data_IF_571813937167
#
_entry.id   IF_571813937167
#
_cell.length_a   1.000
_cell.length_b   1.000
_cell.length_c   1.000
_cell.angle_alpha   90.00
_cell.angle_beta   90.00
_cell.angle_gamma   90.00
#
_symmetry.space_group_name_H-M   'P 1'
#
loop_
_entity.id
_entity.type
_entity.pdbx_description
1 polymer ?
#
# COMPACT_ATOMS: atom_id res chain seq x y z
N UNK A 1 9.08 -15.46 -61.88
CA UNK A 1 7.88 -15.95 -61.63
C UNK A 1 7.68 -16.74 -60.25
N UNK A 2 6.92 -16.71 -59.84
CA UNK A 2 5.52 -18.13 -58.88
C UNK A 2 6.31 -17.57 -57.40
N UNK A 3 5.13 -17.41 -56.88
CA UNK A 3 4.56 -17.26 -55.59
C UNK A 3 4.18 -18.38 -54.74
N UNK A 4 5.05 -18.79 -53.76
CA UNK A 4 4.20 -19.30 -52.74
C UNK A 4 4.08 -19.30 -51.09
N UNK A 5 2.84 -18.64 -50.54
CA UNK A 5 2.70 -18.77 -49.07
C UNK A 5 2.79 -19.61 -48.31
N UNK A 6 2.86 -19.81 -47.27
CA UNK A 6 2.88 -21.25 -46.18
C UNK A 6 1.72 -20.97 -45.59
N UNK A 7 0.76 -21.64 -45.43
CA UNK A 7 -0.31 -21.28 -44.81
C UNK A 7 0.15 -22.67 -43.27
N UNK A 8 -0.18 -22.25 -42.56
CA UNK A 8 -0.33 -23.04 -41.02
C UNK A 8 -1.90 -22.50 -40.50
N UNK A 9 -2.51 -24.00 -40.46
CA UNK A 9 -3.66 -23.89 -40.03
C UNK A 9 -4.61 -23.02 -38.53
N UNK A 10 -5.66 -22.75 -38.22
CA UNK A 10 -6.36 -23.13 -37.29
C UNK A 10 -6.91 -24.08 -36.71
N UNK A 11 -6.79 -24.59 -35.64
CA UNK A 11 -7.30 -25.59 -35.22
C UNK A 11 -8.47 -24.90 -33.53
N UNK A 12 -9.74 -25.11 -33.95
CA UNK A 12 -10.90 -24.56 -32.95
C UNK A 12 -10.49 -26.06 -32.43
N UNK A 13 -10.66 -25.82 -30.59
CA UNK A 13 -10.89 -26.81 -29.66
C UNK A 13 -12.35 -26.37 -28.85
N UNK A 14 -13.64 -26.75 -29.16
CA UNK A 14 -14.51 -26.79 -28.22
C UNK A 14 -14.28 -28.13 -27.52
N UNK A 15 -14.74 -27.98 -26.35
CA UNK A 15 -15.00 -28.98 -25.40
C UNK A 15 -15.93 -28.58 -24.04
N UNK A 16 -17.14 -29.24 -24.58
CA UNK A 16 -17.94 -28.80 -23.81
C UNK A 16 -18.17 -29.26 -22.35
N UNK A 17 -19.41 -28.28 -21.16
CA UNK A 17 -19.58 -28.87 -19.97
C UNK A 17 -20.00 -29.84 -19.20
N UNK A 18 -19.46 -29.65 -17.93
CA UNK A 18 -20.90 -30.19 -16.77
C UNK A 18 -20.48 -29.64 -15.47
N UNK A 19 -21.14 -28.36 -15.05
CA UNK A 19 -22.02 -29.21 -14.35
C UNK A 19 -22.01 -28.94 -12.83
N UNK A 20 -21.80 -28.73 -12.15
CA UNK A 20 -22.76 -29.17 -10.46
C UNK A 20 -23.31 -27.88 -9.47
N UNK A 21 -24.48 -27.98 -8.91
CA UNK A 21 -25.18 -27.92 -8.30
C UNK A 21 -24.84 -27.63 -6.56
N UNK A 22 -24.55 -26.47 -5.83
CA UNK A 22 -24.63 -26.68 -4.61
C UNK A 22 -25.43 -25.64 -3.66
N UNK A 23 -26.43 -26.06 -3.26
CA UNK A 23 -27.94 -25.23 -2.48
C UNK A 23 -27.17 -24.82 -1.23
N UNK A 24 -27.40 -23.27 -0.74
CA UNK A 24 -27.51 -23.39 1.07
C UNK A 24 -28.98 -22.94 1.37
N UNK A 25 -29.21 -23.67 2.32
CA UNK A 25 -30.39 -23.64 3.34
C UNK A 25 -30.61 -22.06 3.92
N UNK A 26 -31.63 -21.41 3.81
CA UNK A 26 -32.00 -20.22 5.33
C UNK A 26 -32.98 -21.05 5.94
N UNK A 27 -32.63 -21.35 7.63
CA UNK A 27 -33.24 -21.08 8.85
C UNK A 27 -32.27 -21.29 9.32
N UNK A 28 -31.67 -20.71 11.15
CA UNK A 28 -33.00 -19.68 11.91
C UNK A 28 -32.56 -19.64 13.40
N UNK A 29 -32.12 -18.99 14.03
CA UNK A 29 -32.55 -19.10 15.33
C UNK A 29 -33.40 -18.01 15.78
N UNK A 30 -34.13 -17.91 16.37
CA UNK A 30 -35.34 -17.07 17.70
C UNK A 30 -35.87 -17.60 18.72
N UNK A 31 -34.78 -16.89 19.26
CA UNK A 31 -35.50 -17.03 21.21
C UNK A 31 -34.39 -16.07 21.93
N UNK A 32 -34.79 -15.80 23.11
CA UNK A 32 -36.32 -15.53 23.46
C UNK A 32 -36.21 -14.46 23.70
N UNK A 33 -37.35 -13.68 24.99
CA UNK A 33 -38.18 -12.67 25.19
C UNK A 33 -37.90 -11.85 26.46
N UNK A 34 -38.40 -10.76 26.95
CA UNK A 34 -38.14 -10.46 28.35
C UNK A 34 -38.60 -8.68 28.67
N UNK A 35 -39.31 -8.47 28.67
CA UNK A 35 -39.67 -6.85 28.56
C UNK A 35 -39.90 -7.01 30.11
N UNK A 36 -38.70 -5.51 30.50
CA UNK A 36 -39.66 -5.01 31.88
C UNK A 36 -39.19 -3.57 31.58
N UNK A 37 -40.21 -2.59 31.92
CA UNK A 37 -39.65 -1.12 31.81
C UNK A 37 -39.92 -0.26 32.97
N UNK A 38 -38.99 0.58 33.24
CA UNK A 38 -39.40 1.92 34.32
C UNK A 38 -38.79 2.11 36.06
N UNK A 39 -38.01 3.02 35.54
CA UNK A 39 -38.10 4.48 36.42
C UNK A 39 -37.48 5.44 35.95
N UNK A 40 -37.46 6.67 35.53
CA UNK A 40 -37.26 7.66 36.16
C UNK A 40 -36.12 8.16 36.95
N UNK A 41 -35.15 9.06 35.94
CA UNK A 41 -34.42 9.70 36.39
C UNK A 41 -34.14 11.47 35.61
N UNK A 42 -34.77 12.35 36.24
CA UNK A 42 -34.00 13.63 36.10
C UNK A 42 -33.20 14.37 34.85
N UNK A 43 -33.45 15.57 33.99
CA UNK A 43 -33.12 15.89 32.96
C UNK A 43 -31.78 17.08 33.59
N UNK A 44 -30.82 16.55 32.97
CA UNK A 44 -30.14 18.12 33.11
C UNK A 44 -29.34 17.44 32.14
N UNK A 45 -29.26 18.77 30.88
CA UNK A 45 -29.27 19.12 29.93
C UNK A 45 -27.32 19.84 30.16
N UNK A 46 -26.50 18.67 29.73
CA UNK A 46 -25.21 18.50 29.54
C UNK A 46 -24.94 18.61 28.32
N UNK A 47 -24.38 19.43 27.63
CA UNK A 47 -23.96 19.88 25.74
C UNK A 47 -22.88 19.08 25.24
N UNK A 48 -23.22 17.47 25.44
CA UNK A 48 -21.99 16.67 25.04
C UNK A 48 -21.58 17.61 23.98
N UNK A 49 -20.35 18.03 23.77
CA UNK A 49 -19.10 18.50 22.90
C UNK A 49 -18.30 17.24 22.22
N UNK A 50 -18.54 16.68 21.48
CA UNK A 50 -18.20 15.30 20.51
C UNK A 50 -16.83 16.06 20.08
N UNK A 51 -15.98 15.96 21.04
CA UNK A 51 -14.40 16.53 20.13
C UNK A 51 -14.28 15.09 19.57
N UNK A 52 -13.56 15.75 18.11
CA UNK A 52 -12.98 14.66 17.31
C UNK A 52 -11.74 13.87 17.72
N UNK A 53 -11.83 12.86 17.99
CA UNK A 53 -11.00 12.00 18.35
C UNK A 53 -9.56 12.77 17.85
N UNK A 54 -8.76 12.90 18.84
CA UNK A 54 -7.24 13.25 18.82
C UNK A 54 -6.83 12.10 17.76
N UNK A 55 -6.25 12.09 16.78
CA UNK A 55 -4.89 11.15 16.43
C UNK A 55 -3.64 11.09 17.81
N UNK A 56 -3.46 10.04 18.47
CA UNK A 56 -2.46 10.18 19.16
C UNK A 56 -1.11 10.37 18.46
N UNK A 57 -0.39 11.94 18.51
CA UNK A 57 0.90 11.97 18.68
C UNK A 57 1.55 10.99 19.44
N UNK A 58 2.25 10.32 18.77
CA UNK A 58 3.14 9.34 19.41
C UNK A 58 4.45 10.13 19.95
N UNK A 59 4.25 10.19 21.27
CA UNK A 59 5.63 11.01 22.04
C UNK A 59 6.30 9.81 21.96
N UNK A 60 7.48 10.28 21.11
CA UNK A 60 8.65 9.33 20.42
C UNK A 60 8.42 7.95 19.43
N UNK A 61 7.45 8.19 18.72
CA UNK A 61 7.27 7.29 17.83
C UNK A 61 7.34 8.07 16.37
N UNK A 62 7.98 7.07 15.45
CA UNK A 62 7.52 6.80 13.93
C UNK A 62 6.38 7.95 13.31
N UNK A 63 6.92 8.88 12.93
CA UNK A 63 5.80 9.66 12.24
C UNK A 63 5.61 8.67 10.74
N UNK A 64 4.21 8.95 10.48
CA UNK A 64 3.58 8.80 9.19
C UNK A 64 3.53 9.62 8.13
N UNK A 65 4.46 9.21 7.14
CA UNK A 65 4.45 9.97 5.47
C UNK A 65 2.94 11.08 5.47
N UNK A 66 3.23 12.32 5.26
CA UNK A 66 1.73 13.01 5.03
C UNK A 66 2.08 13.85 3.85
N UNK A 67 1.09 13.60 2.49
CA UNK A 67 1.41 14.87 1.43
C UNK A 67 0.42 16.11 1.46
N UNK A 68 1.41 16.56 1.94
CA UNK A 68 1.93 18.50 3.19
C UNK A 68 1.92 19.32 1.99
N UNK A 69 2.67 19.57 0.96
CA UNK A 69 3.00 20.22 0.01
C UNK A 69 2.85 19.23 -1.40
N UNK A 70 2.36 20.64 -2.31
CA UNK A 70 2.39 20.28 -3.53
C UNK A 70 3.83 20.69 -4.23
N UNK A 71 4.74 19.66 -4.72
CA UNK A 71 5.84 19.93 -5.22
C UNK A 71 6.37 18.80 -6.40
N UNK A 72 7.70 18.61 -6.75
CA UNK A 72 7.61 17.35 -7.54
C UNK A 72 9.09 16.91 -6.48
N UNK A 73 9.14 15.57 -6.97
CA UNK A 73 9.98 14.57 -6.42
C UNK A 73 11.01 14.75 -6.70
N UNK A 74 12.35 15.38 -5.62
CA UNK A 74 13.71 15.45 -5.81
C UNK A 74 14.34 13.95 -6.53
N UNK A 75 14.00 12.82 -7.02
CA UNK A 75 14.70 10.99 -6.75
C UNK A 75 13.97 10.56 -7.71
N UNK A 76 12.42 11.03 -8.05
CA UNK A 76 11.68 10.47 -8.75
C UNK A 76 10.70 11.10 -9.39
N UNK A 77 10.56 11.07 -10.73
CA UNK A 77 9.77 12.20 -11.65
C UNK A 77 8.75 11.52 -12.32
N UNK A 78 7.40 12.38 -12.06
CA UNK A 78 5.90 11.67 -12.18
C UNK A 78 5.66 10.82 -13.57
N UNK A 79 6.71 11.37 -14.41
CA UNK A 79 6.97 10.16 -16.01
C UNK A 79 6.94 8.76 -15.23
N UNK A 80 8.26 8.82 -14.06
CA UNK A 80 8.92 7.03 -14.19
C UNK A 80 7.58 6.93 -13.61
N UNK A 81 7.20 7.24 -12.36
CA UNK A 81 6.15 7.00 -11.15
C UNK A 81 5.23 6.03 -11.97
N UNK A 82 4.64 6.91 -13.13
CA UNK A 82 3.55 6.30 -14.09
C UNK A 82 4.06 5.17 -15.02
N UNK A 83 5.21 5.13 -15.18
CA UNK A 83 5.46 3.77 -16.05
C UNK A 83 5.68 2.82 -15.17
N UNK A 84 6.09 2.55 -13.97
CA UNK A 84 6.23 1.84 -12.88
C UNK A 84 5.24 1.41 -12.57
N UNK A 85 4.25 2.12 -12.10
CA UNK A 85 2.63 1.41 -11.62
C UNK A 85 1.74 1.33 -12.69
N UNK A 86 2.13 1.72 -14.02
CA UNK A 86 1.10 1.64 -15.06
C UNK A 86 -0.05 2.54 -14.76
N UNK A 87 -0.18 3.30 -13.68
CA UNK A 87 -1.22 4.20 -13.65
C UNK A 87 -1.18 5.74 -13.96
N UNK A 88 -1.71 7.04 -14.20
CA UNK A 88 -1.58 7.75 -15.05
C UNK A 88 -1.56 8.79 -13.40
N UNK A 89 -0.16 9.37 -13.68
CA UNK A 89 0.30 10.56 -12.30
C UNK A 89 0.19 12.11 -12.67
N UNK A 90 -1.20 12.35 -12.01
CA UNK A 90 -1.43 13.92 -12.89
C UNK A 90 -1.31 15.26 -11.44
N UNK A 91 -0.76 14.71 -10.42
CA UNK A 91 -0.51 15.29 -9.28
C UNK A 91 0.67 14.58 -8.57
N UNK A 92 2.28 15.26 -8.04
CA UNK A 92 2.80 14.86 -6.83
C UNK A 92 2.92 15.88 -6.00
N UNK A 93 3.28 15.52 -4.68
CA UNK A 93 2.71 15.72 -3.24
C UNK A 93 3.96 15.60 -2.71
N UNK A 94 4.83 16.10 -1.49
CA UNK A 94 5.99 15.46 -0.97
C UNK A 94 5.35 16.08 0.90
N UNK A 95 6.11 15.44 2.10
CA UNK A 95 6.68 15.64 3.39
C UNK A 95 7.99 15.80 3.56
N UNK A 96 7.87 17.37 3.74
CA UNK A 96 9.02 17.88 3.91
C UNK A 96 9.79 17.81 4.84
N UNK A 97 9.18 17.16 6.13
CA UNK A 97 9.31 16.74 7.37
C UNK A 97 10.75 15.69 7.01
N UNK A 98 10.55 14.86 6.48
CA UNK A 98 11.33 13.79 5.68
C UNK A 98 12.83 14.38 5.41
N UNK A 99 13.70 13.56 5.23
CA UNK A 99 15.04 14.15 5.36
C UNK A 99 15.68 12.51 3.94
N UNK A 100 15.68 12.63 2.98
CA UNK A 100 14.87 13.26 1.40
C UNK A 100 13.66 13.66 1.77
N UNK A 101 12.88 13.94 1.31
CA UNK A 101 11.44 14.50 1.52
C UNK A 101 10.86 13.22 1.19
N UNK A 102 10.00 12.98 1.65
CA UNK A 102 8.97 11.44 0.93
C UNK A 102 7.99 11.97 0.14
N UNK A 103 7.86 10.87 -1.33
CA UNK A 103 6.82 11.34 -2.14
C UNK A 103 5.79 10.81 -2.05
N UNK A 104 4.81 11.26 -2.91
CA UNK A 104 3.32 10.72 -3.29
C UNK A 104 2.86 11.19 -4.50
N UNK A 105 2.61 9.87 -5.28
CA UNK A 105 2.31 10.40 -6.98
C UNK A 105 0.91 9.55 -6.95
N UNK A 106 0.18 10.68 -7.68
CA UNK A 106 -1.23 10.63 -7.31
C UNK A 106 -2.35 10.60 -8.63
N UNK A 107 -3.70 11.32 -8.31
CA UNK A 107 -4.48 11.68 -9.29
C UNK A 107 -4.28 13.44 -8.89
N UNK A 108 -4.82 13.83 -9.68
CA UNK A 108 -5.36 15.37 -9.10
C UNK A 108 -6.81 16.03 -8.02
N UNK A 109 -7.59 14.58 -7.98
CA UNK A 109 -8.89 14.06 -6.89
C UNK A 109 -7.95 13.78 -5.41
N UNK A 110 -6.68 13.63 -5.23
CA UNK A 110 -5.85 13.59 -4.43
C UNK A 110 -6.08 12.31 -4.05
N UNK A 111 -6.17 10.92 -4.78
CA UNK A 111 -6.06 9.92 -4.37
C UNK A 111 -4.63 9.15 -4.83
N UNK A 112 -3.14 8.76 -3.54
CA UNK A 112 -2.16 9.01 -3.85
C UNK A 112 -2.22 7.06 -4.34
N UNK A 113 -1.32 6.68 -5.16
CA UNK A 113 -1.14 5.61 -5.44
C UNK A 113 0.07 5.06 -6.10
N UNK A 114 0.83 5.51 -5.25
CA UNK A 114 2.43 5.74 -4.89
C UNK A 114 2.71 6.39 -4.13
N UNK A 115 3.74 5.82 -3.31
CA UNK A 115 4.26 6.56 -1.92
C UNK A 115 5.72 6.10 -2.21
N UNK A 116 6.75 6.78 -1.64
CA UNK A 116 8.37 6.76 -1.60
C UNK A 116 8.83 7.45 -0.85
N UNK A 117 9.47 6.87 0.67
CA UNK A 117 9.86 7.52 1.88
C UNK A 117 11.11 6.48 2.18
N UNK A 118 12.20 7.61 2.76
CA UNK A 118 13.33 7.26 3.64
C UNK A 118 13.12 7.18 4.87
N UNK A 119 13.43 7.11 5.86
CA UNK A 119 14.10 7.85 7.01
C UNK A 119 14.95 6.96 7.57
N UNK A 120 15.45 7.16 9.03
CA UNK A 120 16.21 7.44 9.80
C UNK A 120 16.26 6.63 11.57
N UNK A 121 16.62 5.96 11.96
CA UNK A 121 16.28 5.36 12.72
C UNK A 121 17.36 5.18 14.31
N UNK A 122 17.19 4.75 15.03
CA UNK A 122 17.93 5.37 16.14
C UNK A 122 19.33 4.02 16.07
N UNK A 123 18.90 3.09 14.99
CA UNK A 123 19.93 2.18 15.04
C UNK A 123 19.59 1.18 13.82
N UNK A 124 20.91 0.11 13.45
CA UNK A 124 20.39 -1.01 12.25
C UNK A 124 19.53 -1.72 13.11
N UNK A 125 19.17 -2.42 14.34
CA UNK A 125 18.53 -3.12 14.66
C UNK A 125 17.18 -2.82 14.73
N UNK A 126 17.05 -1.33 15.56
CA UNK A 126 15.58 -0.59 14.81
C UNK A 126 14.87 -0.74 13.37
N UNK A 127 15.93 -0.10 12.66
CA UNK A 127 15.86 -0.03 11.20
C UNK A 127 15.32 -1.48 10.99
N UNK A 128 15.73 -2.30 11.22
CA UNK A 128 15.52 -4.02 11.07
C UNK A 128 14.28 -4.39 11.64
N UNK A 129 13.71 -3.67 12.54
CA UNK A 129 12.72 -4.29 13.50
C UNK A 129 11.09 -3.23 12.65
N UNK A 130 12.08 -2.35 12.27
CA UNK A 130 10.65 -1.11 11.49
C UNK A 130 10.45 -2.46 9.93
N UNK A 131 11.43 -2.42 9.39
CA UNK A 131 11.02 -3.99 8.10
C UNK A 131 10.37 -4.69 8.32
N UNK A 132 10.95 -5.22 9.54
CA UNK A 132 10.26 -6.49 9.68
C UNK A 132 8.50 -6.30 10.42
N UNK A 133 7.89 -5.18 10.75
CA UNK A 133 6.99 -4.65 11.02
C UNK A 133 6.20 -3.91 9.73
N UNK A 134 6.59 -3.30 8.78
CA UNK A 134 6.00 -3.20 7.81
C UNK A 134 5.89 -4.37 6.68
N UNK A 135 6.73 -5.18 6.69
CA UNK A 135 6.42 -6.13 5.67
C UNK A 135 7.16 -7.78 6.68
N UNK A 136 6.15 -8.52 7.28
CA UNK A 136 6.29 -9.39 7.95
C UNK A 136 7.22 -10.46 6.94
N UNK A 137 8.63 -10.91 7.94
CA UNK A 137 8.96 -12.40 6.90
C UNK A 137 8.42 -13.59 6.74
N UNK A 138 7.62 -13.51 7.35
CA UNK A 138 6.73 -15.14 7.21
C UNK A 138 5.41 -15.03 6.00
N UNK A 139 5.37 -13.57 5.41
CA UNK A 139 4.21 -13.32 4.61
C UNK A 139 4.72 -12.18 3.57
N UNK A 140 6.03 -12.35 3.01
CA UNK A 140 6.83 -11.32 2.14
C UNK A 140 7.91 -12.18 1.28
N UNK A 141 8.27 -11.76 0.74
CA UNK A 141 9.19 -12.39 -0.47
C UNK A 141 10.90 -11.68 -0.20
N UNK A 142 11.69 -11.59 -0.34
CA UNK A 142 13.34 -11.37 -0.07
C UNK A 142 13.23 -10.31 -1.02
N UNK A 143 13.48 -9.03 -0.54
CA UNK A 143 14.02 -7.71 -1.77
C UNK A 143 15.57 -7.70 -1.23
N UNK A 144 16.63 -7.25 -2.46
CA UNK A 144 17.82 -6.95 -2.25
C UNK A 144 17.75 -6.26 -3.06
N UNK A 145 18.65 -4.49 -2.44
CA UNK A 145 18.86 -3.56 -3.89
C UNK A 145 20.12 -3.33 -3.67
N UNK A 146 20.54 -2.96 -4.86
CA UNK A 146 22.40 -2.56 -5.00
C UNK A 146 23.00 -1.57 -4.21
N UNK A 147 23.78 -1.54 -3.09
CA UNK A 147 24.29 -0.55 -2.32
C UNK A 147 23.81 -1.19 -0.88
N UNK A 148 23.73 -2.58 -0.52
CA UNK A 148 23.62 -3.50 0.82
C UNK A 148 22.49 -2.91 1.00
N UNK A 149 21.21 -2.76 0.57
CA UNK A 149 20.08 -2.85 1.17
C UNK A 149 19.27 -3.75 0.98
N UNK A 150 18.32 -4.24 2.13
CA UNK A 150 17.88 -6.12 2.19
C UNK A 150 16.79 -5.65 3.02
N UNK A 151 15.56 -6.79 2.89
CA UNK A 151 14.54 -6.45 3.40
C UNK A 151 13.53 -7.32 2.58
N UNK A 152 11.88 -6.91 2.78
CA UNK A 152 11.08 -7.96 2.02
C UNK A 152 9.70 -7.31 1.45
N UNK A 153 9.34 -7.67 0.48
CA UNK A 153 8.48 -7.11 -0.36
C UNK A 153 7.06 -7.79 -0.17
N UNK A 154 6.03 -7.85 -0.34
CA UNK A 154 4.70 -8.38 -0.81
C UNK A 154 3.63 -7.73 -1.93
N UNK A 155 3.05 -8.18 -1.98
CA UNK A 155 1.83 -7.88 -2.77
C UNK A 155 -0.06 -8.19 -2.58
N UNK A 156 -0.73 -7.62 -2.29
CA UNK A 156 -2.01 -8.07 -2.19
C UNK A 156 -3.32 -7.60 -2.97
N UNK A 157 -4.48 -7.83 -2.49
CA UNK A 157 -5.43 -6.98 -3.09
C UNK A 157 -5.54 -5.43 -2.50
N UNK A 158 -4.82 -4.93 -1.29
CA UNK A 158 -4.29 -3.86 -1.07
C UNK A 158 -3.56 -3.21 -1.54
N UNK A 159 -2.36 -4.11 -2.57
CA UNK A 159 -1.77 -2.84 -3.32
C UNK A 159 -0.63 -3.97 -3.10
N UNK A 160 1.12 -3.02 -3.05
CA UNK A 160 2.23 -3.61 -3.33
C UNK A 160 2.72 -2.73 -2.34
N UNK A 161 3.67 -3.31 -1.12
CA UNK A 161 4.53 -2.67 -0.44
C UNK A 161 6.14 -3.70 -0.71
N UNK A 162 7.40 -2.84 -0.74
CA UNK A 162 8.61 -3.04 -0.24
C UNK A 162 9.10 -2.09 1.08
N UNK A 163 9.70 -2.65 1.78
CA UNK A 163 10.90 -1.93 2.64
C UNK A 163 11.62 -2.43 2.72
N UNK A 164 13.09 -2.01 2.95
CA UNK A 164 14.69 -2.44 2.76
C UNK A 164 14.90 -1.72 3.99
N UNK A 165 16.41 -1.95 4.44
CA UNK A 165 17.07 -1.29 5.47
C UNK A 165 18.40 -0.91 4.87
N UNK A 166 19.20 -0.25 5.42
CA UNK A 166 21.00 -0.24 5.49
C UNK A 166 21.56 0.42 6.39
N UNK A 167 22.31 -0.23 7.35
CA UNK A 167 22.51 0.72 8.66
C UNK A 167 21.06 1.29 9.67
N UNK A 168 21.40 2.37 9.98
CA UNK A 168 19.75 2.99 10.79
C UNK A 168 19.05 3.47 9.57
N UNK A 169 18.94 3.62 8.53
CA UNK A 169 17.84 3.92 6.91
C UNK A 169 17.17 2.71 6.75
N UNK A 170 15.75 3.66 6.99
CA UNK A 170 14.86 2.12 6.36
C UNK A 170 13.81 3.25 4.88
N UNK A 171 14.18 2.28 3.89
CA UNK A 171 13.46 2.89 2.79
C UNK A 171 11.98 2.20 2.26
N UNK A 172 11.13 2.61 2.31
CA UNK A 172 9.80 2.23 1.94
C UNK A 172 8.89 2.89 0.58
N UNK A 173 8.08 1.80 -0.35
CA UNK A 173 7.48 2.19 -1.19
C UNK A 173 6.07 1.35 -1.05
N UNK A 174 5.39 2.09 -1.12
CA UNK A 174 3.94 1.43 -1.45
C UNK A 174 3.38 1.84 -2.42
N UNK A 175 2.38 1.25 -3.09
CA UNK A 175 1.50 1.11 -4.49
C UNK A 175 0.54 0.57 -4.29
N UNK A 176 -0.57 1.38 -4.55
CA UNK A 176 -1.86 1.03 -4.96
C UNK A 176 -2.46 -0.66 -5.64
N UNK A 177 -1.47 -0.63 -6.66
CA UNK A 177 -1.49 -1.89 -7.50
C UNK A 177 -0.74 -3.52 -6.84
N UNK A 178 -1.49 -4.22 -7.26
CA UNK A 178 -0.96 -5.39 -6.25
C UNK A 178 0.36 -5.90 -7.11
N UNK A 179 1.25 -5.35 -7.32
CA UNK A 179 2.78 -5.79 -8.36
C UNK A 179 3.56 -5.64 -7.35
N UNK A 180 4.52 -6.75 -6.92
CA UNK A 180 5.41 -6.28 -5.88
C UNK A 180 6.59 -5.99 -7.05
N UNK A 181 6.31 -6.31 -8.41
CA UNK A 181 7.97 -6.01 -9.12
C UNK A 181 7.65 -4.29 -9.52
N UNK A 182 6.33 -3.71 -9.04
CA UNK A 182 6.42 -2.17 -9.11
C UNK A 182 7.11 -1.23 -8.08
N UNK A 183 7.04 -2.00 -7.02
CA UNK A 183 7.84 -1.54 -5.95
C UNK A 183 9.17 -1.87 -5.90
N UNK A 184 9.71 -3.20 -6.27
CA UNK A 184 10.82 -3.29 -7.12
C UNK A 184 11.98 -2.11 -7.60
N UNK A 185 10.78 -2.49 -9.04
CA UNK A 185 11.74 -1.15 -9.81
C UNK A 185 11.85 0.17 -9.64
N UNK A 186 10.43 0.58 -8.84
CA UNK A 186 10.68 2.01 -7.84
C UNK A 186 12.25 2.02 -6.82
N UNK A 187 12.39 1.01 -6.08
CA UNK A 187 13.57 0.97 -5.26
C UNK A 187 14.57 0.95 -5.99
N UNK A 188 14.59 -0.15 -6.96
CA UNK A 188 15.81 0.16 -8.09
C UNK A 188 16.42 1.56 -8.28
N UNK A 189 15.38 2.03 -8.64
CA UNK A 189 15.45 3.43 -9.17
C UNK A 189 15.71 4.13 -8.11
N UNK A 190 15.53 4.54 -7.22
CA UNK A 190 15.61 5.42 -6.35
C UNK A 190 16.57 5.67 -5.73
N UNK A 191 17.05 4.47 -5.25
CA UNK A 191 17.96 4.16 -4.04
C UNK A 191 19.35 4.52 -4.83
N UNK A 192 19.65 4.14 -5.45
CA UNK A 192 21.38 5.15 -6.16
C UNK A 192 21.04 6.42 -6.45
N UNK A 193 19.81 6.87 -6.45
CA UNK A 193 19.82 8.82 -6.44
C UNK A 193 19.32 8.96 -5.00
N UNK A 194 19.52 8.18 -4.21
CA UNK A 194 19.43 9.08 -2.54
C UNK A 194 20.74 9.49 -1.96
#
# INVERSE_FOLDING_TARGET
MRFHPGHRPTRPFVVASAALVAGALLAGCNDGGGADSQASGDAEYGEIVTAAPATPESDEGFRQPAPTEDADCPYLSAEEAADFTGETVDKTQIDPAYDPPACFFGTQDGAVTLMVSVETVESEDEAMRLVDEIVPPDSTERADIDGGWTGGKNASEAGATLAVYREDQVFTVQATQARSEAVQLVADTVIPRL
#
